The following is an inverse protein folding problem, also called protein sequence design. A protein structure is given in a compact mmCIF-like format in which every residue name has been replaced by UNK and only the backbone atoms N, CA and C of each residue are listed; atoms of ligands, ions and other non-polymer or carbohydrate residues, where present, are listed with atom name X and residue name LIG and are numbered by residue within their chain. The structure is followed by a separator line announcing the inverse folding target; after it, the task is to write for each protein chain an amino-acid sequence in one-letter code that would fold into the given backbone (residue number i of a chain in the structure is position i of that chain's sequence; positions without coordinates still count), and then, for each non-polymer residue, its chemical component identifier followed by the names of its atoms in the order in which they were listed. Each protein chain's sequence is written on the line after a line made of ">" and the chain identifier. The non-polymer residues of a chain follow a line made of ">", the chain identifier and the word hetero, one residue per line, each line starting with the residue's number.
data_IF_475582642486
#
_entry.id   IF_475582642486
#
_cell.length_a   1.000
_cell.length_b   1.000
_cell.length_c   1.000
_cell.angle_alpha   90.00
_cell.angle_beta   90.00
_cell.angle_gamma   90.00
#
_symmetry.space_group_name_H-M   'P 1'
#
loop_
_entity.id
_entity.type
_entity.pdbx_description
1 polymer ?
#
# COMPACT_ATOMS: atom_id res chain seq x y z
N UNK A 1 6.66 -13.44 6.60
CA UNK A 1 5.77 -13.14 5.81
C UNK A 1 6.91 -13.04 4.85
N UNK A 2 6.70 -13.38 3.39
CA UNK A 2 7.38 -12.97 2.46
C UNK A 2 7.20 -11.20 2.06
N UNK A 3 8.26 -10.03 2.00
CA UNK A 3 7.89 -8.77 1.99
C UNK A 3 8.45 -7.67 2.61
N UNK A 4 8.66 -7.16 2.36
CA UNK A 4 9.11 -5.67 3.03
C UNK A 4 9.06 -4.83 4.49
N UNK A 5 10.19 -4.70 4.55
CA UNK A 5 9.91 -3.80 6.36
C UNK A 5 9.14 -2.47 5.98
N UNK A 6 8.98 -1.91 6.74
CA UNK A 6 8.93 -0.57 6.76
C UNK A 6 9.90 0.65 6.21
N UNK A 7 10.78 0.32 6.23
CA UNK A 7 11.68 1.12 5.68
C UNK A 7 12.41 0.94 4.64
N UNK A 8 12.23 -0.20 4.13
CA UNK A 8 12.19 -0.14 2.48
C UNK A 8 10.94 -0.21 1.83
N UNK A 9 10.00 -0.15 2.58
CA UNK A 9 8.52 0.05 1.89
C UNK A 9 8.90 1.81 1.55
N UNK A 10 8.77 2.38 2.11
CA UNK A 10 8.94 4.09 2.37
C UNK A 10 10.21 4.78 1.19
N UNK A 11 11.50 4.01 1.58
CA UNK A 11 12.54 4.25 0.60
C UNK A 11 12.13 3.81 -1.38
N UNK A 12 11.19 3.01 -1.08
CA UNK A 12 10.98 2.59 -2.46
C UNK A 12 9.75 3.72 -2.85
N UNK A 13 8.72 4.40 -1.50
CA UNK A 13 7.77 5.59 -2.45
C UNK A 13 8.61 6.55 -2.64
N UNK A 14 9.82 6.88 -1.93
CA UNK A 14 10.47 8.23 -1.85
C UNK A 14 10.91 8.05 -3.06
N UNK A 15 12.11 6.89 -3.88
CA UNK A 15 12.63 6.55 -4.90
C UNK A 15 11.65 7.09 -5.60
N UNK A 16 10.85 6.37 -5.71
CA UNK A 16 9.45 6.54 -6.74
C UNK A 16 9.26 8.12 -6.85
N UNK A 17 8.80 8.78 -6.41
CA UNK A 17 8.56 10.36 -6.08
C UNK A 17 9.70 10.98 -6.76
N UNK A 18 10.90 10.30 -6.52
CA UNK A 18 11.68 11.25 -7.31
C UNK A 18 12.14 10.63 -8.33
N UNK A 19 11.50 9.34 -9.14
CA UNK A 19 11.77 8.91 -10.41
C UNK A 19 10.71 9.84 -11.49
N UNK A 20 9.54 10.45 -10.66
CA UNK A 20 8.76 10.82 -11.28
C UNK A 20 9.15 12.46 -11.40
N UNK A 21 9.32 12.90 -10.21
CA UNK A 21 10.45 14.67 -10.39
C UNK A 21 11.94 14.74 -11.42
N UNK A 22 11.96 13.35 -11.90
CA UNK A 22 13.03 13.08 -12.56
C UNK A 22 14.50 13.11 -12.20
N UNK A 23 14.86 12.57 -10.68
CA UNK A 23 15.72 12.53 -10.34
C UNK A 23 15.54 12.66 -8.55
N UNK A 24 16.38 12.13 -7.65
CA UNK A 24 16.57 12.50 -6.29
C UNK A 24 17.06 13.76 -5.97
N UNK A 25 17.52 14.18 -6.16
CA UNK A 25 18.29 15.32 -6.46
C UNK A 25 17.32 17.00 -6.44
N UNK A 26 16.02 16.42 -7.13
CA UNK A 26 14.81 17.15 -7.61
C UNK A 26 13.74 17.09 -6.60
N UNK A 27 13.88 16.60 -5.33
CA UNK A 27 12.86 16.30 -4.02
C UNK A 27 13.37 18.30 -3.32
N UNK A 28 14.66 18.12 -3.52
CA UNK A 28 14.89 19.30 -2.71
C UNK A 28 13.83 20.82 -2.67
N UNK A 29 13.33 20.63 -1.43
CA UNK A 29 12.18 21.69 -1.19
C UNK A 29 11.24 21.17 -1.75
N UNK A 30 10.92 20.17 -2.35
CA UNK A 30 9.52 19.00 -2.17
C UNK A 30 8.92 18.88 -0.83
N UNK A 31 7.33 19.27 -0.56
CA UNK A 31 6.39 18.97 0.41
C UNK A 31 6.02 17.26 0.73
N UNK A 32 6.09 16.37 1.42
CA UNK A 32 5.69 15.27 1.66
C UNK A 32 4.66 15.38 2.48
N UNK A 33 3.67 14.82 2.72
CA UNK A 33 2.67 14.57 3.96
C UNK A 33 2.77 12.90 4.07
N UNK A 34 2.75 12.28 4.98
CA UNK A 34 2.15 11.01 5.37
C UNK A 34 1.23 10.95 6.42
N UNK A 35 0.32 10.19 5.49
CA UNK A 35 -1.63 10.01 6.28
C UNK A 35 -1.25 8.94 6.82
N UNK A 36 -1.03 8.80 8.29
CA UNK A 36 -0.65 7.59 8.92
C UNK A 36 -1.90 7.24 9.85
N UNK A 37 -2.05 5.91 10.10
CA UNK A 37 -2.57 4.98 11.06
C UNK A 37 -2.52 5.37 12.66
N UNK A 38 -3.48 5.89 13.44
CA UNK A 38 -3.31 5.99 14.65
C UNK A 38 -2.79 4.77 15.76
N UNK A 39 -1.75 4.34 15.35
CA UNK A 39 -1.24 2.87 15.68
C UNK A 39 0.49 2.61 15.79
N UNK A 40 0.99 1.96 16.09
CA UNK A 40 2.31 1.24 16.83
C UNK A 40 3.03 1.21 15.36
N UNK A 41 2.06 0.68 14.56
CA UNK A 41 2.27 0.75 12.48
C UNK A 41 2.36 1.44 12.40
N UNK A 42 1.23 2.66 12.41
CA UNK A 42 1.47 3.73 11.68
C UNK A 42 2.73 4.50 11.90
N UNK A 43 3.15 4.88 12.79
CA UNK A 43 4.28 5.72 13.59
C UNK A 43 5.40 4.93 13.39
N UNK A 44 5.77 3.72 12.93
CA UNK A 44 7.13 3.18 12.76
C UNK A 44 7.74 3.75 12.02
N UNK A 45 7.31 4.77 10.53
CA UNK A 45 8.06 5.12 9.58
C UNK A 45 8.30 6.34 10.03
N UNK A 46 7.81 7.24 11.00
CA UNK A 46 7.83 8.51 11.18
C UNK A 46 9.20 9.01 11.05
N UNK A 47 10.53 8.59 12.02
CA UNK A 47 11.60 8.86 12.24
C UNK A 47 12.70 8.45 10.58
N UNK A 48 12.25 7.52 9.84
CA UNK A 48 12.69 7.21 8.60
C UNK A 48 12.51 8.17 7.61
N UNK A 49 11.05 8.91 7.62
CA UNK A 49 11.10 10.05 6.81
C UNK A 49 11.28 11.08 7.17
N UNK A 50 11.47 11.55 8.51
CA UNK A 50 11.86 12.45 8.57
C UNK A 50 13.56 12.34 8.20
N UNK A 51 14.52 11.71 8.48
CA UNK A 51 15.96 11.24 7.98
C UNK A 51 15.93 11.43 6.70
N UNK A 52 14.75 10.59 5.88
CA UNK A 52 14.96 10.45 4.05
C UNK A 52 15.09 11.99 3.38
N UNK A 53 13.95 12.89 4.06
CA UNK A 53 13.80 14.17 3.94
C UNK A 53 14.67 15.01 4.18
N UNK A 54 15.23 14.94 5.28
CA UNK A 54 16.88 15.54 5.69
C UNK A 54 17.93 15.37 4.74
N UNK A 55 17.86 14.10 4.26
CA UNK A 55 18.91 13.49 3.22
C UNK A 55 18.82 13.96 1.60
N UNK A 56 17.97 14.28 1.88
CA UNK A 56 17.34 14.82 0.08
C UNK A 56 16.88 16.11 -0.07
N UNK A 57 16.96 16.85 1.04
CA UNK A 57 16.28 18.36 1.16
C UNK A 57 15.25 18.94 0.88
N UNK A 58 13.95 17.28 0.86
CA UNK A 58 12.34 18.11 1.44
C UNK A 58 11.69 17.91 2.67
N UNK A 59 10.89 18.26 2.59
CA UNK A 59 10.18 18.82 3.98
C UNK A 59 9.18 17.33 4.29
N UNK A 60 9.12 16.98 5.40
CA UNK A 60 7.89 16.39 5.61
C UNK A 60 6.83 16.45 6.62
N UNK A 61 5.78 16.03 6.77
CA UNK A 61 4.63 16.43 7.72
C UNK A 61 4.25 14.65 7.76
N UNK A 62 4.21 14.36 9.21
CA UNK A 62 3.11 13.19 9.70
C UNK A 62 2.11 13.69 10.23
N UNK A 63 0.49 12.98 10.01
CA UNK A 63 -0.64 13.14 9.59
C UNK A 63 -1.06 12.24 10.73
N UNK A 64 -1.14 11.72 11.73
CA UNK A 64 -2.78 10.91 12.09
C UNK A 64 -3.76 10.55 12.09
N UNK A 65 -4.52 9.72 11.50
CA UNK A 65 -5.62 9.42 11.53
C UNK A 65 -5.91 8.59 12.81
N UNK A 66 -6.62 8.77 13.79
CA UNK A 66 -7.27 7.96 14.65
C UNK A 66 -7.65 6.76 14.09
N UNK A 67 -7.65 5.51 15.25
CA UNK A 67 -8.58 4.07 14.71
C UNK A 67 -10.00 4.68 14.78
N UNK A 68 -11.02 3.89 13.69
CA UNK A 68 -10.10 2.87 12.99
C UNK A 68 -9.90 3.62 11.63
N UNK A 69 -10.07 4.84 11.26
CA UNK A 69 -9.37 5.52 10.33
C UNK A 69 -10.91 6.15 9.60
N UNK A 70 -11.82 5.87 9.85
CA UNK A 70 -13.04 6.51 9.13
C UNK A 70 -13.40 8.15 8.98
N UNK A 71 -12.80 8.63 10.15
CA UNK A 71 -12.73 10.07 9.97
C UNK A 71 -11.73 11.13 9.83
N UNK A 72 -11.89 11.30 8.12
CA UNK A 72 -10.12 11.83 8.15
C UNK A 72 -10.27 13.50 7.67
N UNK A 73 -11.47 13.95 8.34
CA UNK A 73 -12.12 14.94 7.61
C UNK A 73 -10.81 16.47 7.87
N UNK A 74 -10.24 16.59 9.09
CA UNK A 74 -9.41 16.99 10.05
C UNK A 74 -8.22 16.78 9.60
N UNK A 75 -7.48 16.06 8.98
CA UNK A 75 -6.59 15.67 8.49
C UNK A 75 -6.67 15.93 7.25
N UNK A 76 -7.45 15.54 6.48
CA UNK A 76 -7.28 16.17 4.60
C UNK A 76 -7.39 18.10 4.96
N UNK A 77 -8.26 18.67 5.32
CA UNK A 77 -7.91 20.19 6.25
C UNK A 77 -6.63 20.43 6.25
N UNK A 78 -5.44 20.14 7.22
CA UNK A 78 -4.08 19.89 7.36
C UNK A 78 -3.47 20.23 5.92
N UNK A 79 -3.83 18.74 5.29
CA UNK A 79 -3.21 18.78 4.25
C UNK A 79 -3.56 19.42 3.05
N UNK A 80 -4.59 20.38 3.08
CA UNK A 80 -5.07 21.36 2.15
C UNK A 80 -4.58 22.75 2.77
N UNK A 81 -4.21 22.86 3.66
CA UNK A 81 -3.72 24.02 4.38
C UNK A 81 -1.79 23.91 4.04
N UNK A 82 -1.59 22.84 4.21
CA UNK A 82 -0.11 23.08 4.09
C UNK A 82 0.37 22.65 2.71
N UNK A 83 -0.92 21.81 1.89
CA UNK A 83 -0.24 21.91 0.44
C UNK A 83 0.50 21.08 -0.33
N UNK A 84 1.15 19.96 0.53
CA UNK A 84 1.97 18.74 0.02
C UNK A 84 2.01 18.67 -1.29
N UNK A 85 3.23 18.51 -1.93
CA UNK A 85 3.60 18.05 -3.27
C UNK A 85 2.85 16.40 -3.57
N UNK A 86 3.47 15.25 -2.39
CA UNK A 86 2.45 14.22 -2.32
C UNK A 86 2.22 13.74 -0.74
N UNK A 87 1.38 13.20 -1.12
CA UNK A 87 0.77 12.14 0.27
C UNK A 87 0.92 10.77 0.18
N UNK A 88 2.04 10.25 1.22
CA UNK A 88 2.05 8.87 1.51
C UNK A 88 1.07 8.58 2.34
N UNK A 89 0.16 7.01 2.17
CA UNK A 89 -1.21 6.84 2.53
C UNK A 89 -0.16 5.25 3.43
N UNK A 90 0.31 5.37 4.82
CA UNK A 90 0.22 4.23 5.72
C UNK A 90 -1.39 4.23 6.46
N UNK A 91 -1.72 3.34 5.20
CA UNK A 91 -3.33 3.02 6.12
C UNK A 91 -3.63 1.77 5.96
N UNK A 92 -4.48 1.38 6.72
CA UNK A 92 -4.96 0.34 6.51
C UNK A 92 -6.45 -0.22 6.58
N UNK A 93 -6.88 -1.35 5.62
CA UNK A 93 -8.52 -1.21 5.51
C UNK A 93 -9.56 0.04 5.72
N UNK A 94 -10.24 -0.06 6.37
CA UNK A 94 -11.25 1.19 6.01
C UNK A 94 -10.73 2.65 5.20
N UNK A 95 -9.50 2.80 6.64
CA UNK A 95 -8.88 4.13 6.21
C UNK A 95 -8.63 4.42 4.52
N UNK A 96 -8.62 3.21 3.84
CA UNK A 96 -8.05 3.55 2.69
C UNK A 96 -8.81 4.28 1.62
N UNK A 97 -9.87 3.22 1.51
CA UNK A 97 -10.85 3.75 0.37
C UNK A 97 -11.41 5.45 1.20
N UNK A 98 -11.66 5.51 2.15
CA UNK A 98 -11.97 6.86 3.18
C UNK A 98 -10.71 8.28 2.55
N UNK A 99 -9.31 7.57 2.71
CA UNK A 99 -8.44 8.73 2.33
C UNK A 99 -9.07 8.96 0.69
N UNK A 100 -8.86 8.03 -0.03
CA UNK A 100 -9.65 8.25 -1.73
C UNK A 100 -10.46 9.52 -2.24
N UNK A 101 -11.41 8.59 -1.05
CA UNK A 101 -12.86 9.45 -1.21
C UNK A 101 -12.44 11.27 -0.88
N UNK A 102 -11.94 10.82 0.40
CA UNK A 102 -11.68 12.72 1.08
C UNK A 102 -10.50 13.52 0.09
N UNK A 103 -10.07 12.66 -0.39
CA UNK A 103 -8.70 13.62 -1.35
C UNK A 103 -9.30 13.77 -2.51
N UNK A 104 -10.26 13.29 -3.06
CA UNK A 104 -10.92 13.67 -4.39
C UNK A 104 -12.19 14.54 -3.55
N UNK A 105 -12.88 14.42 -2.73
CA UNK A 105 -13.51 15.49 -2.12
C UNK A 105 -13.12 17.19 -1.78
N UNK A 106 -11.86 16.99 -1.22
CA UNK A 106 -11.55 17.98 -0.89
C UNK A 106 -10.16 18.67 -2.29
N UNK A 107 -10.24 17.99 -3.34
CA UNK A 107 -9.63 19.18 -4.72
C UNK A 107 -8.03 17.94 -4.46
N UNK A 108 -8.03 17.50 -3.94
CA UNK A 108 -6.16 16.97 -3.99
C UNK A 108 -5.94 15.84 -4.77
N UNK A 109 -5.08 15.78 -6.17
CA UNK A 109 -4.78 14.95 -6.89
C UNK A 109 -4.96 13.51 -6.47
N UNK A 110 -5.22 12.93 -7.04
CA UNK A 110 -5.18 11.34 -6.32
C UNK A 110 -3.90 10.50 -6.90
N UNK A 111 -3.37 11.23 -8.01
CA UNK A 111 -2.30 10.54 -8.62
C UNK A 111 -0.60 10.85 -7.82
N UNK A 112 -1.22 11.87 -6.84
CA UNK A 112 0.07 12.82 -5.79
C UNK A 112 -0.39 11.58 -4.49
N UNK A 113 -1.41 10.80 -4.85
CA UNK A 113 -1.25 9.62 -3.37
C UNK A 113 -1.14 8.74 -3.31
N UNK A 114 0.03 7.99 -2.73
CA UNK A 114 0.96 7.30 -2.72
C UNK A 114 0.65 5.91 -1.76
N UNK A 115 -0.26 4.86 -2.22
CA UNK A 115 -0.22 3.75 -1.07
C UNK A 115 1.13 2.82 -0.94
N UNK A 116 0.38 2.41 0.74
CA UNK A 116 1.77 1.37 0.93
C UNK A 116 1.24 -0.09 0.56
N UNK A 117 2.06 -1.04 1.21
CA UNK A 117 1.85 -2.92 0.73
C UNK A 117 0.46 -3.01 1.19
N UNK A 118 -0.15 -2.00 2.16
CA UNK A 118 -1.84 -2.56 2.66
C UNK A 118 -2.86 -1.83 2.03
N UNK A 119 -2.64 -0.96 1.18
CA UNK A 119 -3.54 -0.21 0.78
C UNK A 119 -3.47 -0.48 -0.89
N UNK A 120 -2.99 -1.65 -1.33
CA UNK A 120 -3.02 -1.22 -2.77
C UNK A 120 -3.88 -2.64 -3.38
N UNK A 121 -4.94 -3.31 -2.91
CA UNK A 121 -5.96 -4.50 -3.31
C UNK A 121 -7.18 -3.87 -3.41
N UNK A 122 -7.81 -4.80 -4.30
CA UNK A 122 -9.03 -4.18 -4.26
C UNK A 122 -10.37 -4.39 -3.65
N UNK A 123 -9.98 -4.81 -2.15
CA UNK A 123 -10.66 -4.31 -1.25
C UNK A 123 -10.42 -2.78 -0.68
N UNK A 124 -9.59 -2.25 -0.87
CA UNK A 124 -8.92 -1.02 -0.88
C UNK A 124 -9.95 -0.12 -1.62
N UNK A 125 -9.53 -0.62 -3.37
CA UNK A 125 -10.04 0.36 -4.37
C UNK A 125 -11.33 0.67 -4.54
N UNK A 126 -11.65 -0.91 -4.92
CA UNK A 126 -13.11 -0.67 -4.79
C UNK A 126 -14.28 0.13 -4.41
N UNK A 127 -14.00 -0.01 -3.05
CA UNK A 127 -15.27 1.14 -1.95
C UNK A 127 -14.63 2.34 -2.40
N UNK A 128 -13.71 2.79 -2.79
CA UNK A 128 -13.41 4.29 -3.09
C UNK A 128 -13.95 5.07 -3.98
N UNK A 129 -14.18 3.80 -5.15
CA UNK A 129 -15.12 3.47 -6.61
C UNK A 129 -14.25 4.88 -7.49
N UNK A 130 -14.93 6.02 -8.31
CA UNK A 130 -14.65 6.64 -9.04
C UNK A 130 -13.50 7.94 -8.51
N UNK A 131 -13.23 7.72 -7.00
CA UNK A 131 -12.09 8.16 -6.31
C UNK A 131 -10.74 7.31 -6.27
N UNK A 132 -11.03 6.35 -6.46
CA UNK A 132 -9.75 5.90 -6.50
C UNK A 132 -8.37 6.18 -7.83
N UNK A 133 -9.64 6.37 -9.02
CA UNK A 133 -8.88 6.87 -10.24
C UNK A 133 -7.51 8.05 -10.32
N UNK A 134 -6.25 7.03 -10.97
CA UNK A 134 -4.99 7.62 -10.30
C UNK A 134 -4.48 7.25 -9.62
N UNK A 135 -5.11 6.37 -8.29
CA UNK A 135 -4.28 5.95 -7.49
C UNK A 135 -3.41 5.08 -7.15
N UNK A 136 -2.23 5.29 -6.74
CA UNK A 136 -0.99 4.48 -6.58
C UNK A 136 -0.42 3.88 -5.76
N UNK A 137 -0.24 2.97 -5.38
CA UNK A 137 0.59 1.96 -4.65
C UNK A 137 1.51 1.20 -5.13
N UNK A 138 2.16 0.65 -3.69
CA UNK A 138 3.29 -0.03 -3.93
C UNK A 138 3.13 -1.38 -3.52
N UNK A 139 3.77 -2.32 -4.66
CA UNK A 139 3.33 -3.94 -4.32
C UNK A 139 4.59 -4.69 -4.17
N UNK A 140 4.64 -5.66 -3.43
CA UNK A 140 5.49 -7.04 -3.57
C UNK A 140 5.29 -7.76 -4.49
N UNK A 141 4.15 -8.50 -5.11
CA UNK A 141 4.00 -9.15 -6.18
C UNK A 141 2.52 -8.84 -7.16
N UNK A 142 2.83 -9.51 -7.94
CA UNK A 142 1.40 -8.98 -9.09
C UNK A 142 0.30 -9.61 -9.25
N UNK A 143 -1.10 -9.02 -8.68
CA UNK A 143 -2.01 -9.33 -9.19
C UNK A 143 -2.59 -9.98 -10.68
N UNK A 144 -3.63 -10.72 -10.75
CA UNK A 144 -3.92 -11.39 -11.87
C UNK A 144 -3.71 -13.03 -11.67
N UNK A 145 -4.45 -13.87 -12.79
CA UNK A 145 -4.32 -15.18 -12.71
C UNK A 145 -3.45 -16.22 -13.61
N UNK A 146 -2.76 -15.27 -13.85
CA UNK A 146 -1.93 -16.03 -15.14
C UNK A 146 -0.97 -16.97 -14.48
N UNK A 147 -0.53 -16.77 -13.55
CA UNK A 147 0.45 -17.62 -12.92
C UNK A 147 0.28 -19.44 -13.11
N UNK A 148 1.10 -19.75 -12.98
CA UNK A 148 0.89 -21.41 -13.47
C UNK A 148 -0.05 -21.98 -11.98
N UNK A 149 0.80 -21.27 -10.77
CA UNK A 149 0.27 -21.93 -9.28
C UNK A 149 -0.60 -21.31 -9.16
N UNK A 150 -1.40 -20.06 -9.55
CA UNK A 150 -2.84 -20.16 -9.35
C UNK A 150 -3.59 -20.63 -10.48
N UNK A 151 -3.66 -20.89 -11.62
CA UNK A 151 -4.04 -21.61 -12.37
C UNK A 151 -4.51 -22.74 -11.86
N UNK A 152 -3.11 -23.42 -11.19
CA UNK A 152 -3.73 -24.78 -10.49
C UNK A 152 -4.06 -25.03 -9.77
N UNK A 153 -4.46 -23.90 -8.68
CA UNK A 153 -5.00 -23.53 -7.61
C UNK A 153 -6.75 -23.36 -7.65
N UNK A 154 -7.15 -22.71 -9.11
CA UNK A 154 -8.07 -22.59 -9.82
C UNK A 154 -8.98 -23.84 -10.39
N UNK A 155 -7.80 -24.46 -11.41
CA UNK A 155 -8.15 -25.78 -11.70
C UNK A 155 -8.48 -26.82 -10.76
N UNK A 156 -7.53 -27.26 -9.95
CA UNK A 156 -7.52 -28.58 -8.97
C UNK A 156 -8.08 -28.56 -7.43
N UNK A 157 -8.03 -26.84 -6.84
CA UNK A 157 -8.56 -26.70 -5.74
C UNK A 157 -10.34 -26.60 -5.99
N UNK A 158 -10.49 -25.62 -7.11
CA UNK A 158 -11.92 -24.40 -7.28
C UNK A 158 -12.52 -25.42 -8.04
N UNK A 159 -12.13 -25.85 -9.24
CA UNK A 159 -12.48 -26.74 -10.18
C UNK A 159 -13.37 -27.96 -9.73
N UNK A 160 -12.37 -28.50 -8.54
CA UNK A 160 -12.88 -29.51 -7.37
C UNK A 160 -14.25 -29.43 -6.60
N UNK A 161 -13.78 -28.53 -6.08
CA UNK A 161 -15.17 -27.77 -5.35
C UNK A 161 -14.57 -27.94 -4.00
N UNK A 162 -13.46 -27.83 -3.86
CA UNK A 162 -12.59 -27.69 -2.94
C UNK A 162 -12.13 -26.41 -2.55
N UNK A 163 -12.52 -25.11 -2.58
CA UNK A 163 -11.65 -24.00 -2.62
C UNK A 163 -13.19 -23.44 -1.61
N UNK A 164 -12.30 -22.56 -0.82
CA UNK A 164 -13.38 -22.07 0.35
C UNK A 164 -13.89 -20.34 0.21
N UNK A 165 -13.43 -19.13 -1.07
CA UNK A 165 -13.71 -18.46 -1.04
C UNK A 165 -15.18 -17.73 -1.92
N UNK A 166 -15.79 -17.31 -1.15
CA UNK A 166 -17.35 -17.10 -1.27
C UNK A 166 -17.38 -16.54 -3.17
N UNK A 167 -16.28 -15.08 -2.99
CA UNK A 167 -16.48 -14.42 -3.68
C UNK A 167 -15.48 -15.04 -4.96
N UNK A 168 -15.79 -15.58 -5.79
CA UNK A 168 -14.34 -15.92 -6.63
C UNK A 168 -14.15 -14.85 -7.68
N UNK A 169 -14.46 -14.11 -8.47
CA UNK A 169 -13.89 -12.96 -8.53
C UNK A 169 -12.92 -12.11 -7.88
N UNK A 170 -12.76 -12.22 -7.04
CA UNK A 170 -11.10 -12.18 -5.88
C UNK A 170 -10.42 -13.32 -5.89
N UNK A 171 -10.30 -14.30 -6.58
CA UNK A 171 -9.30 -14.64 -7.18
C UNK A 171 -8.14 -14.16 -8.19
N UNK A 172 -7.02 -14.42 -8.02
CA UNK A 172 -5.80 -13.08 -8.57
C UNK A 172 -5.79 -11.78 -7.90
N UNK A 173 -6.98 -11.63 -7.15
CA UNK A 173 -6.56 -10.14 -6.33
C UNK A 173 -4.93 -10.21 -5.32
N UNK A 174 -4.61 -8.82 -5.36
CA UNK A 174 -3.00 -8.79 -4.58
C UNK A 174 -3.06 -9.43 -3.18
N UNK A 175 -4.34 -9.57 -2.33
CA UNK A 175 -4.31 -9.96 -1.06
C UNK A 175 -4.38 -11.72 -1.02
N UNK A 176 -5.47 -12.19 -2.41
CA UNK A 176 -5.03 -13.77 -2.37
C UNK A 176 -3.80 -13.81 -3.05
N UNK A 177 -3.28 -13.60 -4.28
CA UNK A 177 -2.02 -13.87 -4.08
C UNK A 177 -0.44 -13.61 -3.02
N UNK A 178 -0.90 -12.87 -2.71
CA UNK A 178 0.05 -12.78 -1.18
C UNK A 178 -0.34 -13.88 -0.40
N UNK A 179 -1.51 -14.34 -0.27
CA UNK A 179 -2.00 -15.65 0.64
C UNK A 179 -1.05 -16.81 -0.24
N UNK A 180 -1.30 -16.98 -1.44
CA UNK A 180 -0.67 -18.00 -2.29
C UNK A 180 1.09 -18.06 -2.13
N UNK A 181 1.30 -16.84 -2.06
CA UNK A 181 2.97 -16.60 -2.18
C UNK A 181 3.18 -17.03 -0.72
N UNK A 182 2.94 -16.74 -0.26
CA UNK A 182 3.11 -17.38 1.51
C UNK A 182 3.01 -18.73 1.50
N UNK A 183 1.85 -19.14 1.17
CA UNK A 183 1.34 -20.41 1.21
C UNK A 183 2.58 -21.80 0.22
N UNK A 184 3.50 -20.64 -1.02
CA UNK A 184 4.40 -21.86 -1.49
C UNK A 184 5.56 -21.48 -0.84
N UNK A 185 5.91 -20.78 -0.33
CA UNK A 185 7.43 -20.22 1.00
C UNK A 185 7.27 -20.95 1.92
N UNK A 186 6.08 -21.07 2.48
CA UNK A 186 6.00 -22.16 3.83
C UNK A 186 6.20 -23.63 3.47
N UNK A 187 5.43 -24.00 2.76
CA UNK A 187 5.37 -25.25 1.80
C UNK A 187 6.76 -25.42 1.33
N UNK A 188 7.43 -25.18 0.61
CA UNK A 188 9.12 -25.10 0.13
C UNK A 188 9.98 -25.20 1.80
N UNK A 189 9.64 -24.00 2.73
CA UNK A 189 10.58 -24.18 3.64
C UNK A 189 10.32 -25.77 4.70
N UNK A 190 9.16 -26.20 4.20
CA UNK A 190 8.86 -27.37 4.79
C UNK A 190 9.39 -28.77 4.26
N UNK A 191 9.54 -28.57 2.95
CA UNK A 191 10.07 -29.71 2.47
C UNK A 191 11.64 -29.88 2.06
N UNK A 192 12.22 -28.42 2.31
CA UNK A 192 13.79 -28.52 2.09
C UNK A 192 14.26 -29.05 3.76
N UNK A 193 13.26 -28.53 4.94
CA UNK A 193 13.76 -29.29 6.36
C UNK A 193 13.42 -30.53 6.17
N UNK A 194 12.42 -30.86 5.57
CA UNK A 194 12.52 -32.12 5.80
C UNK A 194 13.37 -33.53 5.23
N UNK A 195 13.99 -32.77 4.09
CA UNK A 195 14.80 -33.46 3.50
C UNK A 195 16.34 -33.48 4.04
N UNK A 196 16.58 -32.51 5.20
CA UNK A 196 17.62 -32.63 6.09
C UNK A 196 17.28 -33.13 7.17
N UNK A 197 16.49 -33.17 8.10
CA UNK A 197 16.21 -33.59 9.15
C UNK A 197 15.20 -35.21 9.13
#
# INVERSE_FOLDING_TARGET
>A
MPGINTYDEHSIMVHYIGGLEGGMENLKGKKIAMLFHGSPYGREAIAFMDSMCEKHGCSHQAIEVPHPGNEQQSQWLKIRKSKPDYVLLRGWGVMNPVAMQTAKRMGYPVSRLIGNIWSNSDEDVIPAGAAANGYQAITTHPAGTDFKVVQDIISDVYGAGNGDLQDKSRLGSVYWNLGVLAGVVHTEALRIAQDRF
#
